data_IF_964554391354
#
_entry.id   IF_964554391354
#
_cell.length_a   1.000
_cell.length_b   1.000
_cell.length_c   1.000
_cell.angle_alpha   90.00
_cell.angle_beta   90.00
_cell.angle_gamma   90.00
#
_symmetry.space_group_name_H-M   'P 1'
#
loop_
_entity.id
_entity.type
_entity.pdbx_description
1 polymer ?
#
# COMPACT_ATOMS: atom_id res chain seq x y z
N UNK A 1 -14.37 -53.71 -37.73
CA UNK A 1 -15.73 -52.92 -38.53
C UNK A 1 -16.66 -52.57 -37.54
N UNK A 2 -16.49 -50.88 -38.00
CA UNK A 2 -17.67 -49.95 -37.68
C UNK A 2 -17.30 -48.69 -38.84
N UNK A 3 -17.62 -48.80 -39.30
CA UNK A 3 -17.47 -47.27 -41.00
C UNK A 3 -18.11 -46.26 -40.26
N UNK A 4 -17.98 -45.21 -40.20
CA UNK A 4 -18.78 -44.13 -40.72
C UNK A 4 -18.14 -42.92 -41.48
N UNK A 5 -18.95 -42.95 -42.51
CA UNK A 5 -19.05 -41.61 -43.90
C UNK A 5 -18.76 -40.57 -43.28
N UNK A 6 -17.91 -39.78 -44.64
CA UNK A 6 -17.56 -38.44 -44.50
C UNK A 6 -18.49 -37.53 -45.80
N UNK A 7 -18.26 -36.48 -45.91
CA UNK A 7 -18.79 -35.39 -47.06
C UNK A 7 -19.97 -34.29 -46.86
N UNK A 8 -19.57 -33.08 -47.24
CA UNK A 8 -18.58 -32.20 -47.55
C UNK A 8 -18.55 -30.96 -47.58
N UNK A 9 -18.22 -29.95 -47.38
CA UNK A 9 -18.35 -28.51 -47.62
C UNK A 9 -19.02 -27.77 -48.56
N UNK A 10 -19.24 -26.47 -48.18
CA UNK A 10 -19.66 -25.44 -49.39
C UNK A 10 -19.15 -24.09 -48.84
N UNK A 11 -18.17 -23.78 -49.13
CA UNK A 11 -18.15 -22.23 -49.19
C UNK A 11 -19.08 -21.24 -49.55
N UNK A 12 -19.24 -19.68 -49.35
CA UNK A 12 -19.17 -18.63 -49.94
C UNK A 12 -19.23 -17.07 -49.13
N UNK A 13 -18.16 -16.38 -49.43
CA UNK A 13 -17.53 -15.19 -49.22
C UNK A 13 -18.72 -13.81 -49.55
N UNK A 14 -18.62 -12.84 -48.93
CA UNK A 14 -18.91 -11.49 -49.07
C UNK A 14 -18.56 -10.28 -48.37
N UNK A 15 -18.40 -9.59 -49.27
CA UNK A 15 -17.20 -8.52 -48.71
C UNK A 15 -18.09 -6.97 -48.13
N UNK A 16 -17.08 -5.96 -47.68
CA UNK A 16 -18.03 -4.71 -47.54
C UNK A 16 -19.23 -3.93 -46.89
N UNK A 17 -19.50 -3.34 -45.77
CA UNK A 17 -19.36 -1.95 -46.26
C UNK A 17 -19.73 -1.41 -45.09
N UNK A 18 -19.33 0.02 -44.41
CA UNK A 18 -19.03 1.18 -43.52
C UNK A 18 -20.30 1.64 -43.97
N UNK A 19 -20.93 2.77 -43.37
CA UNK A 19 -21.69 3.59 -43.16
C UNK A 19 -23.08 3.87 -42.54
N UNK A 20 -23.54 4.42 -41.55
CA UNK A 20 -24.50 5.22 -41.43
C UNK A 20 -25.83 4.76 -40.50
N UNK A 21 -26.15 5.42 -39.10
CA UNK A 21 -27.11 6.36 -39.04
C UNK A 21 -28.55 6.04 -38.65
N UNK A 22 -29.60 5.87 -37.45
CA UNK A 22 -30.28 6.43 -36.95
C UNK A 22 -31.73 6.20 -37.64
N UNK A 23 -32.66 5.05 -36.37
CA UNK A 23 -33.92 5.16 -36.58
C UNK A 23 -34.26 5.15 -35.13
N UNK A 24 -34.73 6.59 -34.26
CA UNK A 24 -35.34 6.51 -33.37
C UNK A 24 -36.51 6.09 -33.16
N UNK A 25 -37.30 5.65 -32.22
CA UNK A 25 -38.91 5.84 -31.95
C UNK A 25 -39.32 4.42 -31.66
N UNK A 26 -39.39 3.75 -30.27
CA UNK A 26 -40.17 4.29 -29.10
C UNK A 26 -41.47 2.98 -28.88
N UNK A 27 -41.48 2.35 -27.52
CA UNK A 27 -42.56 1.93 -26.78
C UNK A 27 -41.75 2.46 -24.96
N UNK A 28 -42.43 3.23 -24.52
CA UNK A 28 -42.17 3.51 -23.10
C UNK A 28 -43.17 2.79 -22.16
N UNK A 29 -42.64 2.77 -20.80
CA UNK A 29 -43.66 2.49 -19.68
C UNK A 29 -42.21 3.54 -18.41
N UNK A 30 -42.83 4.93 -18.58
CA UNK A 30 -42.62 5.29 -16.96
C UNK A 30 -42.48 4.58 -15.41
N UNK A 31 -41.36 5.21 -14.86
CA UNK A 31 -41.20 6.46 -14.30
C UNK A 31 -40.30 6.36 -13.06
N UNK A 32 -39.27 7.45 -12.60
CA UNK A 32 -38.19 7.58 -11.37
C UNK A 32 -36.88 6.81 -11.48
N UNK A 33 -36.18 7.93 -12.64
CA UNK A 33 -34.93 7.78 -11.82
C UNK A 33 -34.27 9.21 -12.69
N UNK A 34 -34.66 10.22 -11.90
CA UNK A 34 -33.59 11.71 -11.99
C UNK A 34 -32.41 11.57 -11.67
N UNK A 35 -31.52 11.35 -12.93
CA UNK A 35 -30.25 11.26 -13.04
C UNK A 35 -30.25 13.26 -12.93
N UNK A 36 -29.79 13.15 -11.99
CA UNK A 36 -29.70 14.95 -11.60
C UNK A 36 -27.95 14.90 -11.95
N UNK A 37 -27.28 15.43 -13.28
CA UNK A 37 -26.00 16.05 -13.81
C UNK A 37 -25.94 16.72 -12.06
N UNK A 38 -24.88 16.60 -11.83
CA UNK A 38 -24.37 17.34 -10.35
C UNK A 38 -23.89 18.71 -11.04
N UNK A 39 -24.86 20.12 -10.15
CA UNK A 39 -24.81 21.54 -10.98
C UNK A 39 -23.12 21.56 -11.35
N UNK A 40 -22.82 22.16 -12.42
CA UNK A 40 -21.80 22.56 -12.58
C UNK A 40 -20.82 23.88 -11.87
N UNK A 41 -21.55 24.05 -10.62
CA UNK A 41 -20.95 24.37 -9.33
C UNK A 41 -20.45 23.44 -8.35
N UNK A 42 -20.94 21.89 -8.45
CA UNK A 42 -20.12 21.03 -7.47
C UNK A 42 -18.81 20.45 -8.69
N UNK A 43 -18.79 20.28 -9.70
CA UNK A 43 -17.71 20.29 -10.28
C UNK A 43 -16.72 21.15 -10.36
N UNK A 44 -17.26 22.47 -10.54
CA UNK A 44 -16.00 23.68 -10.11
C UNK A 44 -15.19 23.52 -8.62
N UNK A 45 -16.58 23.38 -7.53
CA UNK A 45 -15.48 22.84 -6.29
C UNK A 45 -14.93 21.99 -6.48
N UNK A 46 -14.83 21.15 -6.85
CA UNK A 46 -13.54 19.44 -7.19
C UNK A 46 -12.81 20.07 -8.02
N UNK A 47 -13.04 20.94 -8.86
CA UNK A 47 -11.83 21.26 -9.56
C UNK A 47 -11.11 23.03 -9.44
N UNK A 48 -11.53 23.03 -7.93
CA UNK A 48 -11.16 24.84 -7.40
C UNK A 48 -10.43 24.37 -6.59
N UNK A 49 -10.23 23.23 -5.74
CA UNK A 49 -9.20 22.71 -5.05
C UNK A 49 -7.92 22.09 -5.59
N UNK A 50 -7.30 22.78 -6.47
CA UNK A 50 -5.93 22.44 -6.55
C UNK A 50 -5.24 22.95 -4.97
N UNK A 51 -5.10 22.36 -4.26
CA UNK A 51 -4.36 22.52 -3.19
C UNK A 51 -2.91 22.79 -3.50
N UNK A 52 -1.90 23.33 -3.31
CA UNK A 52 -0.66 23.33 -3.18
C UNK A 52 -0.36 21.98 -2.80
N UNK A 53 0.44 21.28 -3.03
CA UNK A 53 1.27 20.22 -3.08
C UNK A 53 1.98 19.81 -1.70
N UNK A 54 2.63 21.30 -1.41
CA UNK A 54 2.96 21.35 0.23
C UNK A 54 2.28 21.90 1.28
N UNK A 55 0.53 21.97 0.72
CA UNK A 55 -0.35 22.11 1.85
C UNK A 55 -1.18 21.04 2.19
N UNK A 56 -0.71 19.96 1.43
CA UNK A 56 -1.57 18.76 1.36
C UNK A 56 -0.44 17.34 2.54
N UNK A 57 0.19 18.38 2.86
CA UNK A 57 1.43 17.50 3.71
C UNK A 57 1.54 17.82 5.09
N UNK A 58 0.53 18.37 5.83
CA UNK A 58 0.79 18.90 7.31
C UNK A 58 -0.88 18.73 7.62
N UNK A 59 -0.39 17.71 9.16
CA UNK A 59 -1.63 17.07 9.56
C UNK A 59 -2.52 18.46 10.61
N UNK A 60 -3.35 19.07 10.35
CA UNK A 60 -4.79 19.68 11.43
C UNK A 60 -5.66 19.04 11.93
N UNK A 61 -5.72 19.79 13.01
CA UNK A 61 -7.24 19.10 13.92
C UNK A 61 -8.24 20.33 13.39
N UNK A 62 -8.90 19.50 12.95
CA UNK A 62 -10.35 20.49 12.35
C UNK A 62 -11.16 20.87 13.83
N UNK A 63 -11.48 22.33 13.58
CA UNK A 63 -12.05 22.64 14.96
C UNK A 63 -13.43 21.78 15.12
N UNK A 64 -13.98 21.61 16.75
CA UNK A 64 -15.32 20.98 16.72
C UNK A 64 -14.93 19.82 17.03
N UNK A 65 -14.34 18.91 16.31
CA UNK A 65 -14.47 17.23 16.31
C UNK A 65 -13.12 17.01 17.13
N UNK A 66 -13.28 15.66 17.38
CA UNK A 66 -11.72 14.82 17.38
C UNK A 66 -11.30 14.66 16.23
N UNK A 67 -10.01 14.97 16.52
CA UNK A 67 -8.60 13.91 15.28
C UNK A 67 -8.50 12.77 15.67
N UNK A 68 -8.57 11.85 14.99
CA UNK A 68 -8.84 10.50 14.88
C UNK A 68 -7.78 9.79 13.89
N UNK A 69 -7.00 8.99 14.70
CA UNK A 69 -5.37 8.25 14.17
C UNK A 69 -5.97 6.62 14.43
N UNK A 70 -6.33 6.04 13.19
CA UNK A 70 -6.13 4.44 13.28
C UNK A 70 -4.94 4.18 13.72
N UNK A 71 -4.54 2.92 13.98
CA UNK A 71 -3.02 2.44 14.17
C UNK A 71 -3.19 0.54 13.69
N UNK A 72 -2.57 0.48 12.86
CA UNK A 72 -2.42 -0.71 12.37
C UNK A 72 -1.10 -1.30 12.23
N UNK A 73 -0.70 -2.03 13.41
CA UNK A 73 0.55 -3.09 13.39
C UNK A 73 0.40 -4.64 13.26
N UNK A 74 1.74 -5.46 12.59
CA UNK A 74 1.49 -7.03 13.13
C UNK A 74 0.71 -7.75 12.11
N UNK A 75 0.79 -6.46 10.96
CA UNK A 75 -0.23 -7.15 10.06
C UNK A 75 0.55 -8.51 9.10
N UNK A 76 1.74 -8.52 9.19
CA UNK A 76 2.53 -10.08 8.18
C UNK A 76 2.19 -10.18 6.90
N UNK A 77 1.26 -9.33 6.27
CA UNK A 77 0.96 -9.72 4.59
C UNK A 77 2.00 -10.94 3.97
N UNK A 78 1.29 -11.65 3.24
CA UNK A 78 2.47 -12.68 2.73
C UNK A 78 2.92 -13.84 3.45
N UNK A 79 2.51 -13.88 4.75
CA UNK A 79 2.96 -14.69 5.33
C UNK A 79 2.49 -16.06 4.83
N UNK A 80 2.92 -17.46 4.85
CA UNK A 80 2.62 -18.21 4.29
C UNK A 80 1.91 -18.51 3.38
N UNK A 81 2.56 -17.46 2.37
CA UNK A 81 1.88 -17.38 0.85
C UNK A 81 1.84 -18.27 -0.24
N UNK A 82 2.73 -19.58 0.54
CA UNK A 82 2.36 -21.18 -0.23
C UNK A 82 1.87 -21.91 -0.08
N UNK A 83 0.93 -21.62 1.04
CA UNK A 83 -0.58 -22.21 1.29
C UNK A 83 -1.84 -21.42 1.39
N UNK A 84 -2.98 -21.96 1.10
CA UNK A 84 -4.12 -21.40 1.11
C UNK A 84 -5.08 -20.39 1.89
N UNK A 85 -4.08 -21.01 3.58
CA UNK A 85 -4.32 -19.93 4.73
C UNK A 85 -3.71 -18.31 4.78
N UNK A 86 -2.30 -18.48 4.08
CA UNK A 86 -2.28 -17.24 4.29
C UNK A 86 -2.60 -16.33 3.92
N UNK A 87 -2.85 -16.38 2.07
CA UNK A 87 -3.45 -15.37 1.45
C UNK A 87 -5.03 -15.30 1.54
N UNK A 88 -5.82 -16.52 2.29
CA UNK A 88 -6.91 -15.90 3.17
C UNK A 88 -6.99 -14.79 4.19
N UNK A 89 -5.66 -14.88 4.79
CA UNK A 89 -5.33 -14.07 6.19
C UNK A 89 -5.04 -12.67 5.18
N UNK A 90 -4.41 -12.07 4.56
CA UNK A 90 -4.28 -11.15 3.98
C UNK A 90 -5.41 -10.35 3.52
N UNK A 91 -6.67 -11.16 3.12
CA UNK A 91 -7.86 -10.70 2.66
C UNK A 91 -8.54 -10.60 4.03
N UNK A 92 -8.84 -11.59 5.00
CA UNK A 92 -9.31 -10.85 6.40
C UNK A 92 -8.76 -9.66 6.57
N UNK A 93 -7.67 -9.44 6.98
CA UNK A 93 -6.87 -8.62 7.66
C UNK A 93 -7.83 -7.47 6.16
N UNK A 94 -7.42 -7.07 5.04
CA UNK A 94 -8.46 -6.49 4.11
C UNK A 94 -9.85 -5.63 4.84
N UNK A 95 -10.40 -6.45 5.29
CA UNK A 95 -11.89 -6.52 5.26
C UNK A 95 -12.13 -5.62 7.12
N UNK A 96 -11.15 -6.23 8.09
CA UNK A 96 -11.16 -5.76 9.24
C UNK A 96 -10.85 -4.45 9.02
N UNK A 97 -9.55 -3.95 8.25
CA UNK A 97 -8.89 -2.77 8.11
C UNK A 97 -9.85 -1.76 7.65
N UNK A 98 -10.36 -2.51 6.28
CA UNK A 98 -11.57 -1.96 5.67
C UNK A 98 -13.31 -1.30 6.62
N UNK A 99 -13.37 -2.52 7.44
CA UNK A 99 -14.74 -2.13 8.25
C UNK A 99 -13.98 -0.99 9.45
N UNK A 100 -13.05 -1.14 9.95
CA UNK A 100 -12.39 0.19 10.69
C UNK A 100 -12.25 1.30 10.68
N UNK A 101 -11.95 1.12 8.92
CA UNK A 101 -11.71 2.88 8.26
C UNK A 101 -13.03 3.29 7.88
N UNK A 102 -14.24 2.22 7.52
CA UNK A 102 -15.29 2.97 7.32
C UNK A 102 -16.12 3.48 8.41
N UNK A 103 -15.92 2.81 9.58
CA UNK A 103 -16.79 2.50 10.68
C UNK A 103 -16.63 3.89 11.32
N UNK A 104 -14.94 4.16 11.58
CA UNK A 104 -14.74 5.55 12.31
C UNK A 104 -13.89 6.41 11.51
N UNK A 105 -13.99 6.29 10.22
CA UNK A 105 -13.30 7.54 9.11
C UNK A 105 -12.47 8.64 9.61
N UNK A 106 -11.07 7.72 9.66
CA UNK A 106 -10.25 8.77 10.60
C UNK A 106 -9.34 9.79 9.92
N UNK A 107 -8.82 10.35 10.08
CA UNK A 107 -7.89 11.77 9.59
C UNK A 107 -6.81 11.32 9.48
N UNK A 108 -6.20 10.78 10.58
CA UNK A 108 -4.76 9.83 9.58
C UNK A 108 -5.35 8.25 10.44
N UNK A 109 -3.92 7.49 9.56
CA UNK A 109 -3.30 5.89 10.19
C UNK A 109 -1.82 5.97 9.72
N UNK A 110 -1.47 5.18 10.45
CA UNK A 110 -0.10 4.98 11.09
C UNK A 110 -0.24 3.27 11.21
N UNK A 111 1.04 3.06 10.18
CA UNK A 111 1.35 1.77 10.19
C UNK A 111 2.85 1.57 11.38
N UNK A 112 2.64 0.62 11.94
CA UNK A 112 3.22 0.84 13.46
C UNK A 112 4.42 -0.62 13.12
N UNK A 113 5.38 -0.69 12.18
CA UNK A 113 6.06 -2.27 11.58
C UNK A 113 5.12 -3.60 11.44
N UNK A 114 5.39 -3.86 11.27
CA UNK A 114 5.74 -5.67 10.59
C UNK A 114 4.77 -6.02 10.24
N UNK A 115 4.67 -4.97 8.73
CA UNK A 115 3.25 -4.71 7.87
C UNK A 115 3.75 -5.62 7.23
N UNK A 116 4.47 -6.10 6.42
CA UNK A 116 4.78 -7.43 5.60
C UNK A 116 5.27 -8.27 5.98
N UNK A 117 5.89 -9.37 5.61
CA UNK A 117 6.63 -10.87 6.11
C UNK A 117 7.91 -10.34 4.71
N UNK A 118 7.60 -9.55 3.86
CA UNK A 118 8.70 -9.19 2.71
C UNK A 118 9.73 -10.46 3.00
N UNK A 119 10.79 -10.58 2.93
CA UNK A 119 11.73 -11.41 2.26
C UNK A 119 11.84 -12.86 2.79
N UNK A 120 11.32 -12.80 4.12
CA UNK A 120 10.94 -13.86 4.23
C UNK A 120 9.58 -14.69 3.38
N UNK A 121 9.37 -14.40 2.21
CA UNK A 121 9.03 -15.41 1.43
C UNK A 121 9.91 -15.47 0.00
N UNK A 122 10.01 -17.19 -0.84
CA UNK A 122 10.91 -16.98 -2.01
C UNK A 122 10.14 -16.07 -3.06
N UNK A 123 10.26 -14.64 -3.23
CA UNK A 123 10.27 -13.66 -3.85
C UNK A 123 10.95 -12.84 -4.53
N UNK A 124 10.96 -12.89 -5.62
CA UNK A 124 11.94 -11.63 -6.11
C UNK A 124 11.68 -9.92 -5.60
N UNK A 125 10.79 -9.35 -5.18
CA UNK A 125 10.02 -8.40 -5.11
C UNK A 125 8.36 -8.28 -4.08
N UNK A 126 8.74 -8.01 -2.71
CA UNK A 126 7.67 -7.99 -1.93
C UNK A 126 7.19 -6.95 -2.15
N UNK A 127 7.27 -5.53 -2.20
CA UNK A 127 6.93 -4.22 -2.32
C UNK A 127 5.44 -4.62 -2.83
N UNK A 128 4.73 -5.55 -3.85
CA UNK A 128 2.93 -5.74 -4.01
C UNK A 128 2.44 -6.12 -2.52
N UNK A 129 3.17 -6.84 -1.47
CA UNK A 129 2.31 -7.10 0.25
C UNK A 129 2.18 -6.23 0.46
N UNK A 130 3.18 -5.07 0.37
CA UNK A 130 3.42 -3.34 0.92
C UNK A 130 1.86 -2.45 0.09
N UNK A 131 2.19 -2.89 -0.65
CA UNK A 131 1.45 -1.78 -2.00
C UNK A 131 -0.53 -2.41 -1.56
N UNK A 132 -0.60 -4.00 -1.10
CA UNK A 132 -1.79 -4.74 -0.82
C UNK A 132 -1.88 -3.85 0.84
N UNK A 133 -1.32 -3.92 1.71
CA UNK A 133 -0.98 -3.88 2.95
C UNK A 133 -1.61 -2.27 2.93
N UNK A 134 -1.79 -1.66 2.52
CA UNK A 134 -1.66 -0.31 2.54
C UNK A 134 -2.81 0.20 1.58
N UNK A 135 -3.47 -0.69 0.71
CA UNK A 135 -4.73 -0.36 0.19
C UNK A 135 -5.92 0.07 0.73
N UNK A 136 -6.51 -0.44 1.78
CA UNK A 136 -7.51 -0.03 2.16
C UNK A 136 -7.76 2.02 2.87
N UNK A 137 -6.16 2.21 3.28
CA UNK A 137 -6.34 3.51 3.43
C UNK A 137 -6.09 3.87 2.36
N UNK A 138 -5.51 4.08 1.43
CA UNK A 138 -5.07 4.61 0.10
C UNK A 138 -6.10 4.66 -0.53
N UNK A 139 -7.32 3.92 -0.94
CA UNK A 139 -8.28 4.13 -1.49
C UNK A 139 -9.14 5.08 -0.95
N UNK A 140 -9.39 5.20 0.44
CA UNK A 140 -10.06 5.95 1.02
C UNK A 140 -9.53 7.59 1.06
N UNK A 141 -8.19 7.80 0.28
CA UNK A 141 -7.70 8.91 0.39
C UNK A 141 -7.42 9.78 1.44
N UNK A 142 -6.94 8.86 2.95
CA UNK A 142 -6.77 8.75 4.33
C UNK A 142 -4.87 9.19 4.09
N UNK A 143 -5.07 9.88 4.32
CA UNK A 143 -2.72 10.60 4.64
C UNK A 143 -2.15 9.49 5.86
N UNK A 144 -1.54 8.90 5.87
CA UNK A 144 -0.84 7.71 6.37
C UNK A 144 1.08 8.17 6.99
N UNK A 145 1.70 7.13 7.91
CA UNK A 145 2.87 7.17 8.01
C UNK A 145 3.05 5.84 8.26
N UNK A 146 4.45 5.25 8.06
CA UNK A 146 4.66 3.41 8.03
C UNK A 146 6.12 3.81 8.96
N UNK A 147 6.30 3.23 9.87
CA UNK A 147 7.56 2.85 10.88
C UNK A 147 7.71 1.15 9.92
N UNK A 148 9.00 0.65 10.34
CA UNK A 148 9.74 -0.31 10.29
C UNK A 148 9.65 -1.21 10.87
N UNK A 149 9.23 -2.38 11.25
CA UNK A 149 9.50 -3.98 12.27
C UNK A 149 10.41 -4.55 11.97
N UNK A 150 11.15 -5.93 12.46
CA UNK A 150 12.02 -6.39 12.13
C UNK A 150 11.52 -7.37 11.05
N UNK A 151 10.25 -7.74 10.73
CA UNK A 151 9.91 -8.42 9.44
C UNK A 151 9.55 -8.02 8.01
N UNK A 152 9.59 -6.85 8.08
CA UNK A 152 9.55 -5.67 6.94
C UNK A 152 10.89 -5.98 6.04
N UNK A 153 11.95 -6.34 6.42
CA UNK A 153 13.23 -7.03 5.48
C UNK A 153 13.54 -8.19 5.99
N UNK A 154 12.65 -8.40 6.65
CA UNK A 154 13.64 -10.27 7.20
C UNK A 154 13.61 -11.13 6.06
N UNK A 155 15.21 -11.65 6.38
CA UNK A 155 15.44 -12.93 5.50
C UNK A 155 14.86 -14.15 4.87
N UNK A 156 14.97 -14.83 3.51
CA UNK A 156 13.95 -15.93 3.96
C UNK A 156 14.80 -16.99 4.62
N UNK A 157 13.64 -18.14 5.61
CA UNK A 157 13.91 -18.99 6.28
C UNK A 157 13.23 -19.78 5.82
N UNK A 158 14.09 -21.41 5.44
CA UNK A 158 13.47 -22.55 4.99
C UNK A 158 12.18 -22.91 6.03
N UNK A 159 11.03 -23.25 5.26
CA UNK A 159 10.22 -23.71 6.70
C UNK A 159 10.53 -25.01 6.61
N UNK A 160 10.66 -25.58 8.08
CA UNK A 160 11.36 -26.65 8.23
C UNK A 160 10.14 -28.03 7.56
N UNK A 161 8.80 -27.43 7.44
CA UNK A 161 7.59 -28.41 6.82
C UNK A 161 8.13 -28.73 5.17
N UNK A 162 9.23 -27.94 4.68
CA UNK A 162 8.83 -28.28 3.22
C UNK A 162 10.10 -29.51 2.94
N UNK A 163 10.90 -29.86 4.37
CA UNK A 163 12.00 -30.98 4.26
C UNK A 163 11.28 -32.20 4.73
N UNK A 164 9.76 -31.90 5.09
CA UNK A 164 8.79 -33.41 5.10
C UNK A 164 8.38 -34.20 3.83
N UNK A 165 7.47 -35.35 3.44
CA UNK A 165 7.64 -36.06 2.62
C UNK A 165 6.92 -35.31 1.50
N UNK A 166 5.90 -34.02 1.42
CA UNK A 166 5.24 -33.41 0.96
C UNK A 166 5.67 -32.38 -0.06
N UNK A 167 7.37 -32.04 0.34
CA UNK A 167 8.37 -31.36 -0.08
C UNK A 167 8.16 -29.91 0.23
N UNK A 168 9.06 -29.45 -1.35
CA UNK A 168 9.10 -28.14 -1.38
C UNK A 168 8.15 -27.17 -2.10
N UNK A 169 7.34 -26.43 -1.79
CA UNK A 169 5.92 -26.25 -3.00
C UNK A 169 6.31 -25.40 -4.03
N UNK A 170 5.52 -25.90 -4.96
CA UNK A 170 5.25 -25.70 -6.29
C UNK A 170 6.07 -23.77 -6.43
N UNK A 171 7.44 -23.38 -7.32
CA UNK A 171 7.22 -22.01 -7.29
C UNK A 171 6.97 -21.58 -8.65
N UNK A 172 6.46 -20.79 -8.55
CA UNK A 172 5.22 -20.09 -9.56
C UNK A 172 6.24 -18.62 -10.08
N UNK A 173 7.18 -19.14 -10.81
CA UNK A 173 7.85 -18.06 -12.26
C UNK A 173 6.88 -17.14 -13.01
N UNK A 174 6.84 -16.25 -12.94
CA UNK A 174 5.61 -15.40 -14.22
C UNK A 174 6.82 -16.38 -15.67
N UNK A 175 5.43 -16.38 -16.46
CA UNK A 175 5.76 -17.08 -17.63
C UNK A 175 6.59 -16.23 -18.81
N UNK A 176 7.71 -15.90 -19.04
CA UNK A 176 7.92 -15.25 -20.47
C UNK A 176 7.38 -15.62 -21.60
N UNK A 177 6.65 -14.67 -22.10
CA UNK A 177 6.21 -14.73 -23.46
C UNK A 177 7.10 -13.68 -24.23
N UNK A 178 8.07 -14.15 -24.26
CA UNK A 178 9.25 -13.93 -25.12
C UNK A 178 10.41 -14.81 -25.43
N UNK A 179 10.24 -15.69 -27.15
CA UNK A 179 10.60 -16.13 -27.84
C UNK A 179 12.34 -15.99 -27.52
N UNK A 180 13.22 -16.92 -27.11
CA UNK A 180 14.60 -16.62 -27.22
C UNK A 180 15.43 -16.06 -26.32
N UNK A 181 15.68 -16.85 -24.86
CA UNK A 181 16.40 -16.54 -23.94
C UNK A 181 17.34 -17.84 -23.47
N UNK A 182 18.52 -18.15 -23.96
CA UNK A 182 19.15 -19.42 -23.67
C UNK A 182 19.98 -18.89 -22.09
N UNK A 183 19.94 -19.81 -21.42
CA UNK A 183 20.78 -19.45 -20.01
C UNK A 183 19.75 -19.46 -18.96
N UNK A 184 20.15 -20.32 -18.24
CA UNK A 184 19.53 -20.31 -16.69
C UNK A 184 19.61 -18.77 -15.74
N UNK A 185 18.06 -18.28 -15.86
CA UNK A 185 17.33 -17.41 -15.26
C UNK A 185 16.94 -17.69 -14.34
N UNK A 186 17.96 -18.32 -13.00
CA UNK A 186 17.47 -18.30 -11.35
C UNK A 186 16.54 -17.68 -11.34
N UNK A 187 15.62 -18.11 -10.80
CA UNK A 187 14.51 -16.86 -9.78
C UNK A 187 15.30 -16.64 -8.53
N UNK A 188 15.76 -15.22 -8.43
CA UNK A 188 16.70 -15.14 -8.04
C UNK A 188 16.15 -14.25 -6.92
N UNK A 189 16.28 -14.50 -5.59
CA UNK A 189 15.72 -14.30 -4.27
C UNK A 189 16.30 -12.98 -4.00
N UNK A 190 16.06 -12.01 -4.86
CA UNK A 190 16.71 -10.51 -4.48
C UNK A 190 16.57 -9.74 -3.51
N UNK A 191 14.97 -10.43 -2.70
CA UNK A 191 14.27 -9.55 -1.51
C UNK A 191 13.97 -8.38 -2.16
N UNK A 192 13.51 -7.39 -0.97
CA UNK A 192 13.18 -5.75 -1.01
C UNK A 192 13.75 -4.91 0.20
N UNK A 193 14.37 -4.37 -0.02
CA UNK A 193 15.46 -3.62 1.45
C UNK A 193 14.47 -2.67 1.78
N UNK A 194 14.32 -2.42 3.18
CA UNK A 194 13.92 -1.13 3.68
C UNK A 194 13.85 0.12 3.42
N UNK A 195 15.05 0.54 2.45
CA UNK A 195 15.07 1.60 1.82
C UNK A 195 14.81 1.68 0.11
N UNK A 196 14.00 0.59 -0.40
CA UNK A 196 13.40 0.46 -1.18
C UNK A 196 11.98 0.43 -0.82
N UNK A 197 11.36 -0.32 0.42
CA UNK A 197 9.98 0.07 0.54
C UNK A 197 9.42 1.52 0.79
N UNK A 198 10.61 2.38 1.54
CA UNK A 198 10.33 3.30 2.19
C UNK A 198 10.81 4.11 0.69
N UNK A 199 11.36 4.48 -0.23
CA UNK A 199 11.33 4.94 -1.67
C UNK A 199 9.79 5.13 -2.01
N UNK A 200 9.86 3.80 -2.62
CA UNK A 200 8.33 3.53 -3.58
C UNK A 200 7.39 4.04 -2.64
N UNK A 201 7.15 3.95 -1.01
CA UNK A 201 5.88 4.77 -0.03
C UNK A 201 6.33 5.31 -0.86
N UNK A 202 7.45 6.69 -0.83
CA UNK A 202 7.14 7.73 -0.96
C UNK A 202 7.44 8.73 -2.31
N UNK A 203 7.68 8.23 -3.28
CA UNK A 203 7.74 7.89 -4.57
C UNK A 203 6.23 7.91 -5.08
N UNK A 204 5.61 6.99 -4.94
CA UNK A 204 4.50 6.13 -5.41
C UNK A 204 3.31 6.46 -4.85
N UNK A 205 3.08 7.32 -3.69
CA UNK A 205 2.02 7.71 -3.15
C UNK A 205 1.98 9.44 -2.39
N UNK A 206 0.38 10.13 -3.07
CA UNK A 206 0.68 11.54 -2.82
C UNK A 206 0.63 11.49 -1.36
N UNK A 207 -0.05 11.26 -1.02
CA UNK A 207 -0.89 10.76 0.60
C UNK A 207 0.19 10.98 2.04
N UNK A 208 1.43 9.83 1.37
CA UNK A 208 2.45 9.11 2.45
C UNK A 208 2.88 10.38 3.22
N UNK A 209 2.99 10.64 4.43
CA UNK A 209 3.75 11.60 5.22
C UNK A 209 4.99 10.77 6.04
N UNK A 210 5.33 9.93 5.36
CA UNK A 210 6.51 8.67 5.92
C UNK A 210 7.92 9.65 5.51
N UNK A 211 8.49 9.17 5.94
CA UNK A 211 9.99 10.34 5.66
C UNK A 211 11.06 9.12 6.03
N UNK A 212 12.36 9.31 5.11
CA UNK A 212 13.41 8.42 5.58
C UNK A 212 14.27 9.68 6.93
N UNK A 213 14.78 9.14 7.74
CA UNK A 213 15.35 9.64 8.31
C UNK A 213 16.91 10.01 8.44
N UNK A 214 17.71 10.62 9.07
CA UNK A 214 18.55 11.70 9.20
C UNK A 214 19.98 10.44 8.57
N UNK A 215 20.83 10.43 8.10
CA UNK A 215 21.78 9.33 7.50
C UNK A 215 22.94 9.08 8.43
N UNK A 216 22.96 9.68 9.11
CA UNK A 216 23.50 9.34 10.64
C UNK A 216 23.19 8.20 11.05
N UNK A 217 21.70 7.97 11.30
CA UNK A 217 21.37 6.96 12.01
C UNK A 217 20.82 5.50 11.45
N UNK A 218 21.63 5.49 10.14
CA UNK A 218 22.38 4.64 9.33
C UNK A 218 22.89 3.28 10.44
N UNK A 219 21.92 2.31 10.43
CA UNK A 219 21.40 1.15 9.67
C UNK A 219 19.81 1.83 9.76
N UNK A 220 19.44 2.22 10.87
CA UNK A 220 17.72 2.22 10.77
C UNK A 220 17.18 3.65 9.74
N UNK A 221 15.90 3.54 9.20
CA UNK A 221 15.50 4.12 7.69
C UNK A 221 14.33 5.11 8.33
N UNK A 222 13.06 4.28 9.07
CA UNK A 222 12.29 5.19 8.98
C UNK A 222 11.94 6.06 10.39
N UNK A 223 13.52 7.15 11.29
CA UNK A 223 13.51 7.74 12.33
C UNK A 223 12.66 9.41 11.84
N UNK A 224 11.61 9.19 12.08
CA UNK A 224 10.85 10.80 11.75
C UNK A 224 10.36 11.87 13.01
N UNK A 225 10.13 12.53 12.87
CA UNK A 225 9.08 13.34 13.61
C UNK A 225 7.25 13.98 12.45
N UNK A 226 6.33 14.11 13.04
CA UNK A 226 5.15 14.33 12.52
C UNK A 226 4.76 14.87 13.54
N UNK A 227 3.94 16.28 13.22
CA UNK A 227 3.40 17.53 14.19
C UNK A 227 2.02 17.26 13.69
N UNK A 228 0.95 17.42 14.36
CA UNK A 228 -0.39 17.86 14.43
C UNK A 228 -0.57 19.00 15.26
N UNK A 229 -1.02 19.96 14.35
CA UNK A 229 -1.21 21.22 14.85
C UNK A 229 -2.66 21.76 14.77
N UNK A 230 -2.72 22.77 15.55
CA UNK A 230 -3.96 23.91 16.19
C UNK A 230 -4.80 23.61 14.92
N UNK A 231 -5.83 23.43 15.08
CA UNK A 231 -7.36 24.39 14.00
C UNK A 231 -6.95 25.75 14.18
N UNK A 232 -6.14 26.46 15.03
CA UNK A 232 -6.50 28.19 14.48
C UNK A 232 -5.02 28.62 13.99
N UNK A 233 -4.03 28.02 14.30
CA UNK A 233 -2.72 28.28 13.95
C UNK A 233 -1.98 27.04 13.81
N UNK A 234 -1.60 27.46 12.62
CA UNK A 234 -0.88 26.29 11.81
C UNK A 234 0.84 26.07 12.62
N UNK A 235 1.22 26.64 13.36
CA UNK A 235 2.41 27.01 14.00
C UNK A 235 2.01 26.40 15.56
N UNK A 236 1.24 26.43 16.21
CA UNK A 236 0.91 25.88 17.11
C UNK A 236 0.48 24.06 16.99
N UNK A 237 1.53 23.64 17.55
CA UNK A 237 1.37 22.36 17.81
C UNK A 237 0.80 21.53 18.78
N UNK A 238 -0.17 20.37 18.75
CA UNK A 238 -1.37 20.05 19.19
C UNK A 238 -0.77 18.76 19.84
N UNK A 239 0.17 17.71 18.98
CA UNK A 239 0.86 16.73 18.92
C UNK A 239 1.83 15.98 18.20
N UNK A 240 2.74 15.70 18.93
CA UNK A 240 4.16 14.87 18.10
C UNK A 240 4.24 13.63 18.38
N UNK A 241 4.40 13.35 17.01
CA UNK A 241 4.75 12.11 17.06
C UNK A 241 5.92 11.89 16.70
N UNK A 242 7.00 10.83 17.71
CA UNK A 242 8.64 10.44 17.26
C UNK A 242 8.21 9.18 16.88
N UNK A 243 8.77 8.89 15.91
CA UNK A 243 8.89 7.43 14.79
C UNK A 243 10.51 7.17 15.21
N UNK A 244 10.62 6.29 15.90
CA UNK A 244 12.29 5.28 16.26
C UNK A 244 11.82 4.10 15.56
N UNK A 245 12.77 4.05 14.16
CA UNK A 245 13.20 2.45 13.80
C UNK A 245 14.51 1.84 14.39
N UNK A 246 14.02 0.53 15.23
CA UNK A 246 15.21 0.19 15.80
C UNK A 246 15.96 -1.10 15.24
N UNK A 247 15.65 -1.06 13.68
CA UNK A 247 16.26 -1.88 12.99
C UNK A 247 15.78 -3.24 12.77
N UNK A 248 16.65 -4.25 12.51
CA UNK A 248 16.22 -5.99 12.65
C UNK A 248 15.86 -6.05 11.24
N UNK A 249 15.30 -7.68 11.01
CA UNK A 249 15.26 -7.90 9.22
C UNK A 249 17.09 -8.10 8.93
N UNK A 250 17.35 -7.63 7.73
CA UNK A 250 19.23 -7.64 7.27
C UNK A 250 19.52 -6.43 8.03
N UNK A 251 19.20 -5.71 9.36
CA UNK A 251 19.76 -5.22 10.29
C UNK A 251 19.92 -5.17 11.42
N UNK A 252 21.01 -4.80 12.03
CA UNK A 252 20.84 -4.74 13.83
C UNK A 252 19.15 -4.52 14.13
N UNK A 253 18.61 -5.09 14.81
CA UNK A 253 17.48 -4.89 15.91
C UNK A 253 18.16 -4.41 17.55
N UNK A 254 18.23 -3.11 17.49
CA UNK A 254 18.39 -1.95 18.99
C UNK A 254 18.09 -0.78 18.45
N UNK A 255 17.81 0.32 19.14
CA UNK A 255 17.78 1.44 19.77
C UNK A 255 19.50 2.13 19.43
N UNK A 256 19.50 2.96 19.06
CA UNK A 256 21.23 3.42 19.14
C UNK A 256 21.25 4.78 19.92
N UNK A 257 22.51 5.16 20.72
CA UNK A 257 22.73 5.90 21.65
C UNK A 257 22.75 7.51 20.12
N UNK A 258 22.56 7.41 18.99
CA UNK A 258 22.34 8.23 18.26
C UNK A 258 21.70 8.64 18.14
N UNK A 259 20.49 7.34 17.83
CA UNK A 259 19.03 8.06 17.90
C UNK A 259 18.44 8.60 19.24
N UNK A 260 18.81 8.03 20.20
CA UNK A 260 18.69 8.95 21.35
C UNK A 260 19.08 10.23 21.24
N UNK A 261 20.83 10.56 21.29
CA UNK A 261 21.30 12.14 21.25
C UNK A 261 20.20 13.44 20.10
N UNK A 262 19.88 12.33 18.80
CA UNK A 262 19.04 13.02 17.57
C UNK A 262 17.62 13.69 18.52
N UNK A 263 17.47 12.48 18.83
CA UNK A 263 15.80 12.53 19.99
C UNK A 263 15.67 13.81 20.70
N UNK A 264 17.02 13.95 21.65
CA UNK A 264 17.02 14.94 22.53
C UNK A 264 17.30 16.40 21.65
N UNK A 265 18.02 16.82 20.54
CA UNK A 265 18.06 17.23 19.56
C UNK A 265 16.64 18.01 19.28
N UNK A 266 16.17 16.87 18.31
CA UNK A 266 14.71 17.16 18.00
C UNK A 266 14.09 17.85 19.30
N UNK A 267 13.58 17.19 20.00
CA UNK A 267 12.81 17.73 20.83
C UNK A 267 13.20 19.03 21.67
N UNK A 268 14.49 19.26 21.83
CA UNK A 268 14.64 20.70 22.31
C UNK A 268 14.86 21.80 21.55
N UNK A 269 14.87 21.34 20.04
CA UNK A 269 14.29 22.23 18.80
C UNK A 269 12.70 22.66 18.80
N UNK A 270 11.70 21.21 18.68
CA UNK A 270 10.58 21.71 18.45
C UNK A 270 9.61 21.44 19.48
N UNK A 271 10.28 21.40 20.89
CA UNK A 271 9.48 21.64 22.13
C UNK A 271 9.77 21.40 23.20
N UNK A 272 10.20 23.07 22.91
CA UNK A 272 11.50 24.26 23.83
C UNK A 272 10.60 23.70 25.26
N UNK A 273 9.07 23.72 25.58
CA UNK A 273 8.62 23.70 26.47
C UNK A 273 8.35 22.31 27.43
N UNK A 274 9.08 21.58 26.87
CA UNK A 274 9.10 19.95 27.56
C UNK A 274 8.82 20.03 29.25
N UNK A 275 8.17 19.58 29.77
CA UNK A 275 7.63 19.53 31.04
C UNK A 275 8.20 18.16 31.48
N UNK A 276 9.40 18.56 31.99
CA UNK A 276 10.23 18.12 32.97
C UNK A 276 10.03 17.32 33.85
#
# INVERSE_FOLDING_TARGET
MMKLHAAPLTALSFSCLFVLLLSILTVGFDDRLQADDPPLSLLKTALQQEQKPEEMKSLRVRAGAPFKIALFADLHFGENAWTDWGPQQDVNSVKVMSSVLDDESPDFVIYLGDVITANNIPIANASLYWDEAISPTRARGIPWASIFGNHDDAPFEWPLAWFSSPGIPPIHCPAPNASSCSGERYCSFGGTRRIELMKKEIENNLLTLSKTGPKDLWPSISNYVLQLSSSDDPESPVLFMYFFDSGGGSYPEVISNAQAEWFQHVSEEINPDSRY
#
